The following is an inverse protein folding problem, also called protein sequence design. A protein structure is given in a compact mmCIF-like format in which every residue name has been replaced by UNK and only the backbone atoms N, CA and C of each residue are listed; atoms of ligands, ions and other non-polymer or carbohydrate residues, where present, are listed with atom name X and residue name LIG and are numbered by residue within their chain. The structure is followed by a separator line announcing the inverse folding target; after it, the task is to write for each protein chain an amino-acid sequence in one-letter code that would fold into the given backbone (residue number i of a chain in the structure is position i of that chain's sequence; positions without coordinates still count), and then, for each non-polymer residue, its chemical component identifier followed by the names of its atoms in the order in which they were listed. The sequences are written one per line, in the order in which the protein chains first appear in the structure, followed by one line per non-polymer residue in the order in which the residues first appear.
data_IF_462433818904
#
_entry.id   IF_462433818904
#
_cell.length_a   1.000
_cell.length_b   1.000
_cell.length_c   1.000
_cell.angle_alpha   90.00
_cell.angle_beta   90.00
_cell.angle_gamma   90.00
#
_symmetry.space_group_name_H-M   'P 1'
#
loop_
_entity.id
_entity.type
_entity.pdbx_description
1 polymer ?
#
# COMPACT_ATOMS: atom_id res chain seq x y z
N UNK A 1 56.01 57.44 14.75
CA UNK A 1 56.64 56.53 14.70
C UNK A 1 55.46 55.38 14.78
N UNK A 2 55.43 54.46 14.33
CA UNK A 2 54.58 53.09 14.68
C UNK A 2 56.11 52.15 15.21
N UNK A 3 55.40 51.06 15.85
CA UNK A 3 54.99 50.08 15.15
C UNK A 3 54.11 49.05 15.60
N UNK A 4 53.64 48.72 14.15
CA UNK A 4 52.25 47.58 13.97
C UNK A 4 52.97 46.49 14.40
N UNK A 5 51.70 45.46 16.02
CA UNK A 5 52.02 44.27 15.70
C UNK A 5 50.64 43.47 15.97
N UNK A 6 50.83 42.34 14.60
CA UNK A 6 50.15 41.33 14.20
C UNK A 6 50.16 40.31 15.41
N UNK A 7 48.89 39.56 15.97
CA UNK A 7 48.97 38.45 15.65
C UNK A 7 47.52 37.82 16.30
N UNK A 8 46.71 37.04 15.45
CA UNK A 8 46.31 36.21 15.23
C UNK A 8 44.49 35.90 16.54
N UNK A 9 43.78 36.37 15.12
CA UNK A 9 42.17 36.07 15.50
C UNK A 9 42.57 34.39 15.41
N UNK A 10 42.21 33.54 15.96
CA UNK A 10 41.97 32.78 16.58
C UNK A 10 40.32 31.90 15.82
N UNK A 11 39.85 31.94 14.70
CA UNK A 11 38.68 31.49 14.04
C UNK A 11 38.72 30.05 14.58
N UNK A 12 37.85 29.77 15.47
CA UNK A 12 37.35 28.44 15.51
C UNK A 12 36.57 28.17 15.10
N UNK A 13 36.40 27.49 13.65
CA UNK A 13 35.42 26.80 12.22
C UNK A 13 34.48 25.39 13.61
N UNK A 14 33.64 25.68 14.81
CA UNK A 14 32.89 24.89 14.48
C UNK A 14 32.00 24.41 13.29
N UNK A 15 32.97 23.23 13.17
CA UNK A 15 32.30 21.87 11.90
C UNK A 15 31.24 21.41 13.01
N UNK A 16 29.92 21.99 12.60
CA UNK A 16 28.34 21.46 12.76
C UNK A 16 28.40 20.14 12.02
N UNK A 17 29.30 18.98 12.57
CA UNK A 17 28.55 17.84 11.98
C UNK A 17 26.57 17.88 11.92
N UNK A 18 26.33 18.21 10.93
CA UNK A 18 25.25 17.94 10.30
C UNK A 18 24.27 16.30 10.78
N UNK A 19 24.16 16.12 11.91
CA UNK A 19 23.08 14.87 11.80
C UNK A 19 22.22 14.78 10.82
N UNK A 20 22.08 14.79 9.89
CA UNK A 20 20.85 15.03 9.19
C UNK A 20 20.29 13.24 9.34
N UNK A 21 19.39 13.50 11.01
CA UNK A 21 18.12 12.75 11.06
C UNK A 21 17.03 13.48 10.53
N UNK A 22 16.78 12.56 9.06
CA UNK A 22 14.98 12.99 8.42
C UNK A 22 14.24 12.62 9.56
N UNK A 23 13.82 13.69 9.97
CA UNK A 23 13.26 14.03 11.34
C UNK A 23 11.74 13.27 10.24
N UNK A 24 10.78 12.29 10.84
CA UNK A 24 9.80 11.92 9.98
C UNK A 24 8.70 12.85 10.25
N UNK A 25 8.79 13.36 9.09
CA UNK A 25 7.67 14.39 8.88
C UNK A 25 6.40 13.36 8.75
N UNK A 26 5.31 14.00 9.10
CA UNK A 26 3.70 13.44 9.31
C UNK A 26 2.98 14.69 8.79
N UNK A 27 1.87 14.18 8.16
CA UNK A 27 0.85 15.05 7.27
C UNK A 27 -0.10 13.72 8.13
N UNK A 28 -1.21 14.89 8.37
CA UNK A 28 -2.09 15.22 8.68
C UNK A 28 -3.22 16.06 7.79
N UNK A 29 -4.45 15.22 7.33
CA UNK A 29 -5.56 16.08 6.73
C UNK A 29 -6.50 17.10 7.06
N UNK A 30 -6.40 18.09 7.45
CA UNK A 30 -7.53 19.09 8.33
C UNK A 30 -9.08 18.89 7.48
N UNK A 31 -9.41 17.83 6.65
CA UNK A 31 -10.53 17.99 6.12
C UNK A 31 -10.71 15.76 6.63
N UNK A 32 -10.34 15.70 7.51
CA UNK A 32 -10.47 14.22 8.16
C UNK A 32 -9.87 13.28 6.95
N UNK A 33 -9.84 13.42 5.97
CA UNK A 33 -9.17 12.55 5.08
C UNK A 33 -8.64 13.50 3.67
N UNK A 34 -8.27 12.55 2.84
CA UNK A 34 -7.66 13.13 1.88
C UNK A 34 -7.94 12.62 0.83
N UNK A 35 -8.12 13.18 -0.45
CA UNK A 35 -9.07 13.02 -1.24
C UNK A 35 -7.89 13.26 -2.85
N UNK A 36 -7.63 12.37 -3.40
CA UNK A 36 -6.96 12.15 -4.44
C UNK A 36 -7.99 11.89 -6.15
N UNK A 37 -7.66 12.74 -6.58
CA UNK A 37 -8.35 12.83 -8.03
C UNK A 37 -7.15 13.21 -9.10
N UNK A 38 -5.85 13.04 -8.72
CA UNK A 38 -4.76 13.36 -9.72
C UNK A 38 -3.36 12.79 -9.00
N UNK A 39 -2.56 12.63 -10.17
CA UNK A 39 -0.81 12.39 -9.50
C UNK A 39 -0.15 14.05 -9.09
N UNK A 40 -0.83 14.65 -9.79
CA UNK A 40 -0.10 15.81 -9.02
C UNK A 40 -0.29 16.19 -7.63
N UNK A 41 -1.45 15.65 -7.64
CA UNK A 41 -2.27 16.25 -5.87
C UNK A 41 -1.58 15.15 -4.56
N UNK A 42 -1.11 14.02 -5.77
CA UNK A 42 -0.40 12.81 -4.44
C UNK A 42 0.97 13.63 -4.45
N UNK A 43 1.73 14.16 -5.63
CA UNK A 43 3.37 14.34 -6.14
C UNK A 43 3.49 14.96 -4.46
N UNK A 44 2.49 16.18 -4.65
CA UNK A 44 2.54 17.51 -4.03
C UNK A 44 2.61 17.19 -2.26
N UNK A 45 1.20 16.15 -2.03
CA UNK A 45 1.34 15.74 -0.66
C UNK A 45 2.84 14.39 -0.64
N UNK A 46 3.39 13.99 -1.31
CA UNK A 46 4.60 13.21 -0.85
C UNK A 46 6.01 13.78 -1.03
N UNK A 47 6.11 14.95 -1.27
CA UNK A 47 6.83 15.93 -1.42
C UNK A 47 7.68 16.38 0.18
N UNK A 48 6.78 16.32 1.17
CA UNK A 48 6.87 16.92 2.50
C UNK A 48 6.76 15.60 3.38
N UNK A 49 6.44 14.29 2.91
CA UNK A 49 5.59 13.30 3.53
C UNK A 49 6.42 12.29 3.73
N UNK A 50 6.44 11.48 5.07
CA UNK A 50 7.19 10.09 5.06
C UNK A 50 6.22 9.25 5.77
N UNK A 51 5.38 10.02 6.96
CA UNK A 51 4.31 8.95 7.65
C UNK A 51 3.36 10.21 7.30
N UNK A 52 1.93 8.99 6.81
CA UNK A 52 0.29 9.32 6.45
C UNK A 52 -0.33 9.04 7.51
N UNK A 53 -0.95 10.36 8.61
CA UNK A 53 -1.52 9.91 9.51
C UNK A 53 -2.98 10.68 9.58
N UNK A 54 -3.58 10.31 7.91
CA UNK A 54 -5.01 10.55 8.16
C UNK A 54 -5.16 9.12 7.29
N UNK A 55 -6.66 8.82 6.51
CA UNK A 55 -7.35 8.41 5.77
C UNK A 55 -7.10 8.84 4.35
N UNK A 56 -6.77 8.23 3.81
CA UNK A 56 -7.31 9.07 2.18
C UNK A 56 -8.35 8.20 1.16
N UNK A 57 -8.37 8.33 0.25
CA UNK A 57 -9.49 7.55 -0.70
C UNK A 57 -9.15 8.28 -1.80
N UNK A 58 -8.87 7.35 -2.64
CA UNK A 58 -8.73 7.88 -4.51
C UNK A 58 -10.47 8.24 -5.15
N UNK A 59 -10.38 8.99 -5.51
CA UNK A 59 -11.53 9.74 -6.18
C UNK A 59 -11.94 8.96 -7.04
N UNK A 60 -12.97 8.51 -7.54
CA UNK A 60 -13.90 7.66 -8.83
C UNK A 60 -13.45 8.62 -10.15
N UNK A 61 -12.88 9.97 -9.41
CA UNK A 61 -13.19 10.80 -11.32
C UNK A 61 -11.14 10.98 -11.30
N UNK A 62 -10.94 10.18 -10.70
CA UNK A 62 -9.05 10.03 -10.92
C UNK A 62 -8.50 9.99 -12.65
N UNK A 63 -7.86 10.98 -12.71
CA UNK A 63 -7.35 11.28 -13.78
C UNK A 63 -6.00 10.38 -14.64
N UNK A 64 -5.71 9.09 -14.48
CA UNK A 64 -4.51 8.77 -14.18
C UNK A 64 -4.52 7.08 -14.64
N UNK A 65 -3.77 6.35 -15.56
CA UNK A 65 -3.37 5.19 -15.20
C UNK A 65 -2.26 4.50 -14.70
N UNK A 66 -1.92 5.46 -13.44
CA UNK A 66 -0.71 5.21 -12.70
C UNK A 66 -1.10 6.09 -11.40
N UNK A 67 -1.32 5.30 -10.23
CA UNK A 67 -1.14 5.89 -9.09
C UNK A 67 0.08 5.78 -8.19
N UNK A 68 1.68 6.11 -8.01
CA UNK A 68 2.14 6.29 -7.42
C UNK A 68 2.60 7.41 -6.23
N UNK A 69 3.41 6.61 -4.93
CA UNK A 69 3.49 7.17 -3.65
C UNK A 69 4.50 7.07 -3.43
N UNK A 70 5.40 7.62 -3.60
CA UNK A 70 7.01 8.00 -3.02
C UNK A 70 6.94 8.94 -1.51
N UNK A 71 8.38 8.36 -1.42
CA UNK A 71 8.99 9.12 0.30
C UNK A 71 7.57 8.49 1.49
N UNK A 72 6.33 8.11 1.24
CA UNK A 72 5.73 7.87 2.92
C UNK A 72 6.48 6.12 2.75
N UNK A 73 6.77 6.01 3.89
CA UNK A 73 7.23 4.71 4.75
C UNK A 73 6.59 4.22 5.37
N UNK A 74 5.59 5.12 6.03
CA UNK A 74 4.15 4.62 7.04
C UNK A 74 2.87 5.31 6.70
N UNK A 75 1.92 4.57 6.85
CA UNK A 75 0.64 4.95 6.99
C UNK A 75 0.03 4.65 8.12
N UNK A 76 -0.16 5.25 8.74
CA UNK A 76 -0.69 5.06 10.42
C UNK A 76 -2.45 4.90 10.28
N UNK A 77 -3.10 4.89 9.25
CA UNK A 77 -4.42 5.25 9.05
C UNK A 77 -4.73 4.10 7.56
N UNK A 78 -6.01 4.14 7.33
CA UNK A 78 -6.53 3.64 6.24
C UNK A 78 -6.19 3.91 4.67
N UNK A 79 -6.14 2.92 3.87
CA UNK A 79 -6.00 3.51 2.36
C UNK A 79 -6.82 2.68 1.90
N UNK A 80 -7.83 3.59 0.97
CA UNK A 80 -8.98 2.50 0.75
C UNK A 80 -9.07 3.13 -1.03
N UNK A 81 -9.52 2.66 -1.86
CA UNK A 81 -9.55 2.39 -3.26
C UNK A 81 -11.15 1.73 -3.22
N UNK A 82 -11.46 3.16 -3.36
CA UNK A 82 -13.07 2.88 -3.70
C UNK A 82 -13.77 3.05 -4.87
N UNK A 83 -13.98 2.08 -5.77
CA UNK A 83 -14.53 3.19 -7.28
C UNK A 83 -15.69 2.28 -7.37
N UNK A 84 -16.85 3.35 -7.34
CA UNK A 84 -18.57 3.36 -7.10
C UNK A 84 -18.95 2.36 -8.58
N UNK A 85 -19.75 1.55 -8.37
CA UNK A 85 -20.22 0.88 -9.48
C UNK A 85 -21.06 2.22 -10.39
N UNK A 86 -21.60 3.15 -9.22
CA UNK A 86 -22.74 4.06 -10.12
C UNK A 86 -22.72 4.96 -10.93
N UNK A 87 -21.14 5.20 -11.19
CA UNK A 87 -20.66 5.84 -12.52
C UNK A 87 -20.00 5.55 -13.32
N UNK A 88 -20.28 6.30 -14.72
CA UNK A 88 -20.28 5.36 -16.26
C UNK A 88 -18.85 5.11 -16.05
N UNK A 89 -18.10 3.62 -15.44
CA UNK A 89 -17.24 3.42 -15.16
C UNK A 89 -15.71 3.97 -15.41
N UNK A 90 -15.64 4.49 -14.48
CA UNK A 90 -14.33 5.66 -13.64
C UNK A 90 -13.33 4.63 -13.73
N UNK A 91 -12.50 4.74 -15.16
CA UNK A 91 -11.15 4.22 -15.09
C UNK A 91 -10.21 4.61 -13.84
N UNK A 92 -10.28 4.29 -12.94
CA UNK A 92 -9.56 4.23 -11.66
C UNK A 92 -8.33 3.91 -12.16
N UNK A 93 -6.73 4.47 -11.40
CA UNK A 93 -5.32 3.78 -12.10
C UNK A 93 -5.58 2.21 -12.36
N UNK A 94 -4.51 1.87 -13.66
CA UNK A 94 -4.79 0.94 -13.76
C UNK A 94 -3.27 -0.04 -12.59
N UNK A 95 -2.58 0.99 -12.15
CA UNK A 95 -1.55 0.38 -11.61
C UNK A 95 -1.22 1.63 -10.17
N UNK A 96 -1.09 0.69 -8.81
CA UNK A 96 -0.87 0.95 -7.98
C UNK A 96 0.60 0.57 -7.49
N UNK A 97 1.49 1.90 -6.86
CA UNK A 97 2.50 1.37 -6.45
C UNK A 97 3.06 2.69 -5.42
N UNK A 98 3.26 2.02 -4.10
CA UNK A 98 4.45 2.74 -3.31
C UNK A 98 5.26 2.10 -2.60
N UNK A 99 6.37 2.38 -3.59
CA UNK A 99 8.28 1.92 -3.55
C UNK A 99 8.27 2.37 -2.24
N UNK A 100 8.47 3.08 -1.35
CA UNK A 100 8.84 3.30 -0.60
C UNK A 100 7.96 2.88 1.21
N UNK A 101 7.03 2.38 0.82
CA UNK A 101 6.45 1.87 1.79
C UNK A 101 6.92 0.75 2.46
N UNK A 102 6.51 0.99 4.59
CA UNK A 102 7.53 -0.46 4.98
C UNK A 102 6.20 -0.60 5.99
N UNK A 103 5.86 0.46 6.50
CA UNK A 103 4.54 -0.01 7.03
C UNK A 103 2.52 0.61 6.93
N UNK A 104 1.63 0.22 7.06
CA UNK A 104 0.63 0.15 6.51
C UNK A 104 -0.53 -0.26 7.68
N UNK A 105 -1.31 0.74 8.31
CA UNK A 105 -2.09 0.10 8.93
C UNK A 105 -3.34 -1.10 8.27
N UNK A 106 -4.32 -0.45 7.43
CA UNK A 106 -5.32 -0.81 6.06
C UNK A 106 -4.94 -0.36 5.11
N UNK A 107 -4.85 -1.10 3.98
CA UNK A 107 -5.03 -1.42 2.68
C UNK A 107 -6.62 -2.19 2.21
N UNK A 108 -7.22 -1.22 1.80
CA UNK A 108 -8.71 -2.14 1.03
C UNK A 108 -8.62 -1.78 -0.33
N UNK A 109 -9.23 -2.22 -1.27
CA UNK A 109 -9.67 -2.82 -2.67
C UNK A 109 -11.06 -2.75 -2.55
N UNK A 110 -11.26 -1.75 -2.57
CA UNK A 110 -13.07 -1.58 -3.48
C UNK A 110 -13.61 -1.62 -4.38
N UNK A 111 -14.22 -2.40 -4.75
CA UNK A 111 -14.98 -2.56 -6.38
C UNK A 111 -13.44 -1.44 -7.33
N UNK A 112 -12.30 -2.48 -6.94
CA UNK A 112 -11.89 -2.25 -7.81
C UNK A 112 -11.04 -2.56 -8.88
N UNK A 113 -12.52 -2.54 -9.79
CA UNK A 113 -12.37 -2.96 -11.40
C UNK A 113 -11.76 -2.59 -12.40
N UNK A 114 -10.71 -1.83 -12.78
CA UNK A 114 -9.60 -1.43 -13.77
C UNK A 114 -8.19 -1.72 -13.10
N UNK A 115 -7.76 -2.33 -11.47
CA UNK A 115 -6.86 -2.87 -11.13
C UNK A 115 -5.81 -3.84 -11.44
N UNK A 116 -4.83 -3.70 -12.47
CA UNK A 116 -4.42 -5.15 -12.50
C UNK A 116 -2.96 -4.92 -12.15
N UNK A 117 -2.14 -3.91 -11.14
CA UNK A 117 -1.76 -4.18 -10.37
C UNK A 117 -1.23 -3.27 -9.11
N UNK A 118 -0.87 -4.05 -7.77
CA UNK A 118 -0.54 -3.27 -6.71
C UNK A 118 0.86 -3.99 -6.41
N UNK A 119 1.97 -2.78 -6.05
CA UNK A 119 2.73 -3.31 -5.97
C UNK A 119 3.71 -2.58 -4.68
N UNK A 120 3.95 -3.29 -3.69
CA UNK A 120 4.46 -2.12 -2.77
C UNK A 120 5.65 -3.04 -1.83
N UNK A 121 6.83 -2.82 -2.76
CA UNK A 121 8.10 -3.64 -2.67
C UNK A 121 8.74 -3.94 -1.55
N UNK A 122 8.61 -2.54 -0.33
CA UNK A 122 9.17 -2.44 1.05
C UNK A 122 8.52 -3.04 1.93
N UNK A 123 7.10 -3.18 1.41
CA UNK A 123 5.99 -3.18 2.46
C UNK A 123 6.75 -5.18 3.60
N UNK A 124 6.92 -4.28 5.04
CA UNK A 124 7.39 -5.35 5.83
C UNK A 124 5.58 -5.88 6.58
N UNK A 125 5.17 -4.64 6.78
CA UNK A 125 3.51 -4.52 7.51
C UNK A 125 2.96 -4.05 7.21
N UNK A 126 1.80 -5.16 7.30
CA UNK A 126 0.41 -4.53 7.18
C UNK A 126 -0.66 -5.27 8.26
N UNK A 127 -1.27 -4.11 9.00
CA UNK A 127 -2.38 -4.81 9.76
C UNK A 127 -3.20 -5.68 9.40
N UNK A 128 -4.21 -4.38 8.22
CA UNK A 128 -5.27 -5.44 7.54
C UNK A 128 -4.84 -4.91 6.24
N UNK A 129 -4.90 -6.44 5.36
CA UNK A 129 -5.19 -6.15 3.81
C UNK A 129 -6.30 -6.59 3.04
N UNK A 130 -7.59 -6.03 2.27
CA UNK A 130 -8.73 -6.87 1.99
C UNK A 130 -8.42 -6.37 0.40
N UNK A 131 -9.70 -7.03 -0.21
CA UNK A 131 -10.61 -6.72 -1.33
C UNK A 131 -11.77 -7.40 -1.41
N UNK A 132 -12.70 -6.12 -1.86
CA UNK A 132 -14.35 -6.64 -2.27
C UNK A 132 -14.53 -5.91 -3.18
N UNK A 133 -15.60 -6.41 -4.22
CA UNK A 133 -15.66 -6.56 -5.12
C UNK A 133 -14.57 -6.28 -6.48
N UNK A 134 -13.82 -6.43 -6.34
CA UNK A 134 -12.87 -7.07 -7.27
C UNK A 134 -12.81 -8.36 -8.54
N UNK A 135 -13.69 -7.24 -9.92
CA UNK A 135 -14.33 -8.36 -10.92
C UNK A 135 -12.74 -9.25 -11.38
N UNK A 136 -11.38 -8.94 -11.34
CA UNK A 136 -10.37 -9.31 -11.48
C UNK A 136 -9.33 -8.80 -10.31
N UNK A 137 -8.95 -10.53 -9.76
CA UNK A 137 -7.77 -9.92 -9.03
C UNK A 137 -6.34 -9.27 -9.67
N UNK A 138 -6.30 -8.33 -9.10
CA UNK A 138 -4.94 -7.62 -9.67
C UNK A 138 -3.83 -8.50 -9.06
N UNK A 139 -2.53 -8.36 -10.06
CA UNK A 139 -1.28 -9.06 -9.67
C UNK A 139 -0.63 -8.28 -8.42
N UNK A 140 -0.58 -9.04 -7.36
CA UNK A 140 -0.36 -8.76 -5.92
C UNK A 140 1.52 -8.72 -5.84
N UNK A 141 2.20 -7.29 -5.68
CA UNK A 141 3.83 -7.99 -5.33
C UNK A 141 3.88 -7.32 -3.70
N UNK A 142 3.81 -7.59 -3.08
CA UNK A 142 4.39 -8.15 -1.76
C UNK A 142 5.88 -8.62 -1.15
N UNK A 143 6.69 -8.83 -1.85
CA UNK A 143 7.99 -9.51 -1.96
C UNK A 143 8.35 -9.59 -0.39
N UNK A 144 8.23 -8.44 0.59
CA UNK A 144 8.87 -8.22 1.41
C UNK A 144 7.85 -8.21 2.69
N UNK A 145 7.06 -8.49 2.31
CA UNK A 145 5.50 -8.50 3.48
C UNK A 145 6.01 -9.79 4.39
N UNK A 146 6.21 -9.46 5.72
CA UNK A 146 6.86 -10.61 6.81
C UNK A 146 5.94 -10.91 7.45
N UNK A 147 5.20 -10.01 7.98
CA UNK A 147 3.83 -9.83 9.32
C UNK A 147 2.61 -9.50 9.01
N UNK A 148 1.69 -9.50 9.36
CA UNK A 148 0.23 -9.12 9.08
C UNK A 148 -0.60 -9.50 10.17
N UNK A 149 -1.71 -8.67 10.24
CA UNK A 149 -2.68 -9.13 11.23
C UNK A 149 -3.75 -10.14 10.61
N UNK A 150 -4.39 -9.74 9.34
CA UNK A 150 -5.39 -10.17 8.87
C UNK A 150 -5.17 -9.99 7.43
N UNK A 151 -5.47 -11.24 6.01
CA UNK A 151 -5.44 -10.88 4.83
C UNK A 151 -7.02 -11.49 4.57
N UNK A 152 -7.68 -10.63 3.49
CA UNK A 152 -9.30 -11.09 3.13
C UNK A 152 -9.03 -10.51 1.68
N UNK A 153 -9.33 -11.69 1.07
CA UNK A 153 -9.10 -11.75 -0.42
C UNK A 153 -10.59 -12.13 -0.83
N UNK A 154 -11.47 -11.17 -1.24
CA UNK A 154 -12.45 -12.25 -2.09
C UNK A 154 -12.54 -11.50 -3.27
N UNK A 155 -12.61 -12.32 -4.59
CA UNK A 155 -12.67 -12.48 -6.10
C UNK A 155 -12.46 -13.29 -6.76
N UNK A 156 -12.04 -12.89 -7.72
CA UNK A 156 -11.33 -14.30 -9.28
C UNK A 156 -9.88 -14.65 -9.07
N UNK A 157 -9.79 -15.25 -8.08
CA UNK A 157 -8.24 -15.69 -7.70
C UNK A 157 -7.67 -16.75 -7.83
N UNK A 158 -6.82 -16.72 -9.27
CA UNK A 158 -6.12 -17.41 -10.03
C UNK A 158 -4.94 -18.00 -9.01
N UNK A 159 -3.76 -17.07 -8.66
CA UNK A 159 -2.59 -16.79 -8.15
C UNK A 159 -2.64 -15.92 -6.54
N UNK A 160 -1.90 -16.41 -5.72
CA UNK A 160 -1.31 -15.45 -4.55
C UNK A 160 -0.14 -16.08 -4.20
N UNK A 161 0.46 -14.98 -3.70
CA UNK A 161 2.08 -15.60 -3.61
C UNK A 161 2.69 -14.53 -2.16
N UNK A 162 2.85 -14.87 -1.42
CA UNK A 162 3.50 -14.10 -0.04
C UNK A 162 4.84 -14.56 0.24
N UNK A 163 5.54 -14.49 -0.76
CA UNK A 163 6.98 -15.09 -0.52
C UNK A 163 8.22 -14.89 0.94
N UNK A 164 7.64 -13.65 1.63
CA UNK A 164 8.39 -13.48 2.59
C UNK A 164 7.60 -13.64 4.05
N UNK A 165 5.90 -13.94 3.97
CA UNK A 165 5.21 -13.64 4.84
C UNK A 165 5.80 -14.81 5.75
N UNK A 166 5.77 -14.78 7.18
CA UNK A 166 6.18 -15.82 8.28
C UNK A 166 5.18 -15.61 8.95
N UNK A 167 4.41 -14.72 9.45
CA UNK A 167 3.68 -14.43 10.59
C UNK A 167 1.94 -13.89 9.96
N UNK A 168 1.12 -14.68 10.06
CA UNK A 168 0.22 -14.12 10.15
C UNK A 168 -0.60 -14.03 11.50
N UNK A 169 -1.06 -13.30 12.62
CA UNK A 169 -1.69 -13.35 13.82
C UNK A 169 -3.01 -13.59 13.57
N UNK A 170 -3.70 -13.12 13.03
CA UNK A 170 -4.99 -13.48 13.09
C UNK A 170 -5.16 -14.33 11.58
N UNK A 171 -6.38 -13.98 10.50
CA UNK A 171 -7.17 -14.79 9.69
C UNK A 171 -6.21 -14.26 8.25
N UNK A 172 -6.11 -15.28 7.18
CA UNK A 172 -5.76 -15.29 5.73
C UNK A 172 -6.71 -16.16 5.17
N UNK A 173 -7.63 -15.19 4.95
CA UNK A 173 -9.01 -15.62 4.03
C UNK A 173 -9.10 -15.40 2.61
N UNK A 174 -8.85 -16.71 1.98
CA UNK A 174 -9.55 -16.81 0.65
C UNK A 174 -10.39 -16.72 0.16
N UNK A 175 -11.30 -16.19 -0.34
CA UNK A 175 -12.79 -16.59 -1.21
C UNK A 175 -12.97 -15.99 -2.58
N UNK A 176 -12.96 -17.45 -3.01
CA UNK A 176 -13.25 -17.52 -5.04
C UNK A 176 -14.20 -17.20 -5.13
N UNK A 177 -15.52 -17.99 -4.14
CA UNK A 177 -16.64 -17.99 -4.91
C UNK A 177 -18.02 -17.51 -3.85
N UNK A 178 -17.56 -16.28 -3.36
CA UNK A 178 -19.05 -16.18 -2.20
C UNK A 178 -19.84 -15.25 -2.83
N UNK A 179 -19.86 -14.16 -4.24
CA UNK A 179 -20.95 -13.68 -5.04
C UNK A 179 -21.69 -14.25 -5.62
N UNK A 180 -22.89 -14.58 -5.94
CA UNK A 180 -23.73 -14.91 -6.81
C UNK A 180 -23.54 -14.12 -7.95
N UNK A 181 -23.52 -12.70 -7.90
CA UNK A 181 -23.04 -11.97 -8.60
C UNK A 181 -21.53 -12.46 -9.61
N UNK A 182 -20.82 -12.78 -8.85
CA UNK A 182 -19.66 -13.28 -10.53
C UNK A 182 -19.92 -14.48 -10.76
N UNK A 183 -20.85 -15.41 -10.12
CA UNK A 183 -20.85 -16.46 -10.62
C UNK A 183 -21.12 -17.13 -11.47
N UNK A 184 -21.91 -15.87 -12.45
CA UNK A 184 -22.47 -15.32 -13.27
C UNK A 184 -21.44 -15.44 -14.82
N UNK A 185 -20.47 -14.73 -14.44
CA UNK A 185 -19.52 -14.37 -15.31
C UNK A 185 -17.98 -15.37 -15.44
N UNK A 186 -17.92 -16.49 -14.50
CA UNK A 186 -16.89 -17.52 -14.61
C UNK A 186 -17.32 -19.15 -14.90
N UNK A 187 -17.42 -19.32 -15.78
CA UNK A 187 -17.70 -20.98 -15.63
C UNK A 187 -16.91 -22.07 -15.70
N UNK A 188 -15.61 -21.77 -15.36
CA UNK A 188 -14.48 -22.51 -14.65
C UNK A 188 -14.37 -22.33 -13.36
N UNK A 189 -13.81 -23.84 -12.85
CA UNK A 189 -13.70 -23.54 -11.33
C UNK A 189 -12.54 -23.08 -11.33
N UNK A 190 -11.59 -21.80 -11.02
CA UNK A 190 -10.68 -21.62 -11.16
C UNK A 190 -9.81 -22.28 -9.73
N UNK A 191 -9.26 -22.90 -10.47
CA UNK A 191 -8.22 -23.34 -9.38
C UNK A 191 -7.05 -22.72 -8.46
N UNK A 192 -7.40 -22.32 -7.54
CA UNK A 192 -6.43 -21.53 -6.10
C UNK A 192 -4.93 -21.64 -6.36
N UNK A 193 -3.71 -21.45 -6.80
CA UNK A 193 -2.34 -21.36 -6.47
C UNK A 193 -1.89 -20.02 -5.61
N UNK A 194 -2.15 -20.90 -4.70
CA UNK A 194 -1.20 -20.45 -2.73
C UNK A 194 0.06 -20.36 -2.49
N UNK A 195 1.02 -19.75 -2.92
CA UNK A 195 1.92 -19.57 -2.38
C UNK A 195 2.78 -19.07 -0.89
N UNK A 196 3.34 -19.76 -0.20
CA UNK A 196 3.60 -19.60 1.31
C UNK A 196 4.68 -20.27 1.98
N UNK A 197 5.90 -20.02 0.97
CA UNK A 197 6.86 -20.89 1.53
C UNK A 197 7.39 -20.83 2.19
N UNK A 198 7.88 -19.63 3.33
CA UNK A 198 8.06 -19.19 4.75
C UNK A 198 7.17 -18.98 5.93
N UNK A 199 6.33 -19.13 5.73
CA UNK A 199 5.24 -19.56 6.59
C UNK A 199 5.28 -20.40 7.84
N UNK A 200 5.38 -19.39 9.15
CA UNK A 200 5.95 -20.26 10.49
C UNK A 200 4.64 -20.14 11.27
N UNK A 201 3.97 -19.39 11.21
CA UNK A 201 2.57 -19.09 12.10
C UNK A 201 1.79 -18.34 11.57
N UNK A 202 0.12 -19.12 11.69
CA UNK A 202 -0.87 -18.18 11.65
C UNK A 202 -1.81 -18.76 12.71
N UNK A 203 -2.75 -17.70 12.58
CA UNK A 203 -3.98 -18.26 13.91
C UNK A 203 -5.04 -18.73 12.95
N UNK A 204 -5.50 -18.67 11.82
CA UNK A 204 -6.60 -19.34 10.77
C UNK A 204 -5.87 -19.06 9.59
N UNK A 205 -5.94 -20.10 8.91
CA UNK A 205 -5.73 -20.38 7.13
C UNK A 205 -7.05 -20.77 6.32
N UNK A 206 -8.06 -19.97 5.77
CA UNK A 206 -9.32 -20.53 5.22
C UNK A 206 -9.10 -19.80 4.10
N UNK A 207 -9.53 -21.12 3.25
CA UNK A 207 -9.80 -20.96 1.51
C UNK A 207 -10.87 -21.80 1.14
N UNK A 208 -11.71 -20.79 0.70
CA UNK A 208 -13.18 -21.42 -0.18
C UNK A 208 -12.91 -20.83 -1.41
N UNK A 209 -13.09 -22.57 -1.69
CA UNK A 209 -12.74 -22.57 -3.35
C UNK A 209 -11.84 -24.01 -4.13
N UNK A 210 -12.06 -23.87 -5.12
CA UNK A 210 -10.99 -25.30 -5.73
C UNK A 210 -9.32 -24.87 -5.45
N UNK A 211 -9.06 -25.75 -4.90
CA UNK A 211 -7.22 -25.47 -4.97
C UNK A 211 -6.37 -26.41 -5.57
N UNK A 212 -5.58 -25.80 -6.00
CA UNK A 212 -4.53 -26.47 -6.75
C UNK A 212 -3.52 -27.54 -6.02
N UNK A 213 -3.35 -28.83 -5.89
CA UNK A 213 -2.23 -29.38 -5.70
C UNK A 213 -1.00 -29.01 -6.14
#
# INVERSE_FOLDING_TARGET
MAPVLFRRVCSLVLAISSLTGTLAQVCTSSNLRYHISSQDQLDVLAQNCTVLDSPFYIESNYTGSSFVLHNVTNISQDVIFEWSEDWPRSQGPISVEFPDLIHAKRIGLWEAVSLTKLSLPKLEYVETFETFGVWGMPDLEFPSLRNTSQIDLLGNISRVSFPALKTVHGALSLDNISDPSMRTMNTNPLTIDLSLPVLEKAYEIKVTGTVAR
#
